data_IF_754897830937
#
_entry.id   IF_754897830937
#
_cell.length_a   1.000
_cell.length_b   1.000
_cell.length_c   1.000
_cell.angle_alpha   90.00
_cell.angle_beta   90.00
_cell.angle_gamma   90.00
#
_symmetry.space_group_name_H-M   'P 1'
#
loop_
_entity.id
_entity.type
_entity.pdbx_description
1 polymer ?
#
# COMPACT_ATOMS: atom_id res chain seq x y z
N UNK A 1 4.19 16.73 -10.73
CA UNK A 1 3.77 15.67 -9.67
C UNK A 1 4.63 16.03 -8.33
N UNK A 2 4.10 16.71 -7.37
CA UNK A 2 4.60 17.05 -6.21
C UNK A 2 3.87 16.81 -5.30
N UNK A 3 3.85 15.62 -4.56
CA UNK A 3 3.31 14.90 -3.19
C UNK A 3 4.24 14.00 -2.85
N UNK A 4 4.73 14.48 -1.58
CA UNK A 4 5.59 14.03 -0.65
C UNK A 4 5.73 12.96 -0.42
N UNK A 5 4.40 12.33 -0.58
CA UNK A 5 4.47 10.54 -0.33
C UNK A 5 4.91 9.62 -1.13
N UNK A 6 4.65 10.06 -2.37
CA UNK A 6 5.64 9.67 -3.36
C UNK A 6 7.36 9.56 -3.39
N UNK A 7 7.46 10.48 -3.13
CA UNK A 7 9.08 10.47 -3.04
C UNK A 7 9.96 9.33 -2.05
N UNK A 8 8.93 9.03 -0.57
CA UNK A 8 9.48 8.29 0.13
C UNK A 8 9.48 6.92 -0.64
N UNK A 9 9.11 6.68 -1.48
CA UNK A 9 9.44 5.36 -2.12
C UNK A 9 10.39 5.31 -2.80
N UNK A 10 10.49 6.57 -3.81
CA UNK A 10 11.79 6.49 -5.00
C UNK A 10 12.96 6.11 -4.04
N UNK A 11 12.80 6.96 -2.86
CA UNK A 11 14.34 6.78 -2.01
C UNK A 11 14.45 5.66 -1.55
N UNK A 12 13.59 4.76 -1.31
CA UNK A 12 13.69 3.33 -0.36
C UNK A 12 13.78 2.52 -1.73
N UNK A 13 13.21 2.74 -3.01
CA UNK A 13 13.43 1.72 -4.13
C UNK A 13 15.04 1.69 -4.38
N UNK A 14 15.94 3.08 -3.98
CA UNK A 14 17.66 3.27 -4.26
C UNK A 14 18.23 2.51 -3.33
N UNK A 15 17.54 1.82 -2.16
CA UNK A 15 18.34 1.64 -1.53
C UNK A 15 18.78 -0.03 -2.16
N UNK A 16 20.03 -0.24 -2.60
CA UNK A 16 20.16 -1.33 -3.16
C UNK A 16 21.26 -2.08 -2.33
N UNK A 17 21.60 -1.95 -0.59
CA UNK A 17 21.81 -2.98 0.25
C UNK A 17 21.17 -3.74 0.96
N UNK A 18 21.65 -4.45 2.05
CA UNK A 18 20.78 -4.95 2.86
C UNK A 18 20.80 -4.22 3.79
N UNK A 19 19.12 -3.56 4.20
CA UNK A 19 18.81 -2.48 5.08
C UNK A 19 17.73 -2.96 6.15
N UNK A 20 17.78 -2.03 6.86
CA UNK A 20 15.98 -2.17 7.56
C UNK A 20 15.74 -0.67 8.14
N UNK A 21 14.54 -0.24 7.21
CA UNK A 21 13.92 0.80 7.37
C UNK A 21 12.62 1.02 8.14
N UNK A 22 12.28 2.15 8.85
CA UNK A 22 11.05 2.89 9.46
C UNK A 22 10.74 3.41 8.64
N UNK A 23 9.30 3.66 8.09
CA UNK A 23 8.75 4.39 7.92
C UNK A 23 7.81 5.14 8.42
N UNK A 24 8.23 6.51 9.06
CA UNK A 24 6.82 7.09 10.31
C UNK A 24 5.94 7.69 9.69
N UNK A 25 4.89 7.54 9.79
CA UNK A 25 3.36 8.11 8.89
C UNK A 25 2.15 7.72 9.37
N UNK A 26 1.41 8.86 9.66
CA UNK A 26 0.06 8.20 10.09
C UNK A 26 -1.33 8.15 9.12
N UNK A 27 -0.45 8.79 7.78
CA UNK A 27 -1.78 8.76 6.42
C UNK A 27 -1.77 6.74 5.96
N UNK A 28 -2.83 6.28 5.62
CA UNK A 28 -2.28 5.12 5.42
C UNK A 28 -2.25 5.14 3.92
N UNK A 29 -2.66 5.70 2.82
CA UNK A 29 -2.09 6.18 1.72
C UNK A 29 -0.97 5.83 1.65
N UNK A 30 -0.11 5.45 2.09
CA UNK A 30 1.28 5.29 2.03
C UNK A 30 1.48 3.97 1.94
N UNK A 31 0.57 3.05 2.76
CA UNK A 31 0.93 1.78 2.44
C UNK A 31 0.21 1.01 1.15
N UNK A 32 -0.75 1.65 0.71
CA UNK A 32 -1.46 1.52 -0.67
C UNK A 32 -0.24 1.62 -1.76
N UNK A 33 0.32 3.15 -1.46
CA UNK A 33 1.65 2.94 -2.84
C UNK A 33 2.76 2.00 -2.52
N UNK A 34 3.01 2.15 -1.08
CA UNK A 34 4.08 0.72 -1.23
C UNK A 34 3.80 -0.79 -1.45
N UNK A 35 2.40 -1.03 -1.55
CA UNK A 35 1.69 -2.72 -2.01
C UNK A 35 1.86 -2.80 -3.33
N UNK A 36 1.76 -1.55 -3.98
CA UNK A 36 1.97 -1.53 -5.69
C UNK A 36 3.14 -1.30 -6.26
N UNK A 37 4.83 -0.89 -5.07
CA UNK A 37 5.24 -0.63 -5.61
C UNK A 37 6.60 -1.98 -4.94
N UNK A 38 5.87 -2.77 -3.81
CA UNK A 38 7.12 -3.40 -3.48
C UNK A 38 8.07 -4.82 -3.95
N UNK A 39 7.50 -5.23 -5.41
CA UNK A 39 8.13 -5.73 -6.47
C UNK A 39 9.31 -5.10 -6.88
N UNK A 40 9.42 -3.80 -6.90
CA UNK A 40 10.92 -2.83 -7.29
C UNK A 40 11.72 -2.66 -6.20
N UNK A 41 11.65 -3.25 -4.75
CA UNK A 41 12.21 -3.20 -3.45
C UNK A 41 13.40 -4.45 -3.85
N UNK A 42 14.49 -4.35 -3.60
CA UNK A 42 15.39 -5.57 -2.76
C UNK A 42 14.62 -6.15 -1.96
N UNK A 43 14.83 -7.82 -2.27
CA UNK A 43 14.58 -8.40 -1.28
C UNK A 43 15.07 -8.67 -0.07
N UNK A 44 16.30 -8.12 0.09
CA UNK A 44 16.70 -8.33 1.22
C UNK A 44 15.97 -7.17 2.33
N UNK A 45 15.62 -5.61 2.00
CA UNK A 45 14.85 -4.67 2.69
C UNK A 45 13.78 -4.87 3.35
N UNK A 46 14.24 -4.76 5.04
CA UNK A 46 13.37 -4.92 6.02
C UNK A 46 12.47 -3.40 5.98
N UNK A 47 11.15 -3.35 6.08
CA UNK A 47 10.67 -2.22 5.94
C UNK A 47 9.27 -2.37 7.00
N UNK A 48 9.56 -1.30 7.59
CA UNK A 48 8.74 -1.40 8.87
C UNK A 48 7.81 -0.13 8.47
N UNK A 49 5.90 0.02 9.37
CA UNK A 49 5.66 1.09 9.58
C UNK A 49 5.34 1.70 10.64
N UNK A 50 5.91 2.45 11.61
CA UNK A 50 5.39 2.98 12.65
C UNK A 50 4.00 3.86 12.84
N UNK A 51 2.76 3.16 13.28
CA UNK A 51 1.66 3.58 13.27
C UNK A 51 0.62 3.72 14.49
N UNK A 52 0.54 4.72 14.78
CA UNK A 52 -0.56 5.39 16.05
C UNK A 52 0.40 6.40 16.98
N UNK A 53 -0.16 6.79 17.76
CA UNK A 53 0.51 7.60 19.03
C UNK A 53 0.63 7.33 20.47
N UNK A 54 1.53 7.08 21.26
CA UNK A 54 1.41 6.97 22.15
C UNK A 54 1.72 5.70 23.04
N UNK A 55 0.66 5.25 23.48
CA UNK A 55 0.44 3.92 24.22
C UNK A 55 0.05 3.23 23.02
N UNK A 56 -0.47 3.50 22.13
CA UNK A 56 -1.51 2.66 20.90
C UNK A 56 -0.33 2.43 20.11
N UNK A 57 0.72 3.28 19.97
CA UNK A 57 1.95 3.12 19.14
C UNK A 57 2.43 1.79 18.65
N UNK A 58 2.43 1.14 17.14
CA UNK A 58 2.18 0.03 16.62
C UNK A 58 3.57 0.26 15.34
N UNK A 59 4.60 -0.90 15.46
CA UNK A 59 5.67 -1.36 14.61
C UNK A 59 5.18 -2.33 14.04
N UNK A 60 4.69 -2.16 12.84
CA UNK A 60 3.92 -3.05 11.48
C UNK A 60 4.92 -3.22 10.41
N UNK A 61 5.25 -4.85 10.36
CA UNK A 61 5.93 -4.92 8.98
C UNK A 61 5.55 -5.29 7.85
N UNK A 62 5.61 -4.45 7.18
CA UNK A 62 5.37 -3.85 5.29
C UNK A 62 5.72 -5.29 4.59
N UNK A 63 6.57 -5.84 4.65
CA UNK A 63 7.23 -7.20 4.10
C UNK A 63 5.88 -8.33 4.04
N UNK A 64 5.56 -8.23 5.82
CA UNK A 64 4.83 -9.48 6.33
C UNK A 64 3.65 -9.32 5.68
N UNK A 65 3.06 -8.01 5.50
CA UNK A 65 1.42 -7.31 5.04
C UNK A 65 1.58 -7.74 3.57
N UNK A 66 2.61 -7.74 3.04
CA UNK A 66 2.62 -7.95 1.23
C UNK A 66 2.69 -9.69 0.98
N UNK A 67 3.29 -9.98 1.99
CA UNK A 67 3.30 -11.34 1.27
C UNK A 67 1.84 -12.15 1.95
N UNK A 68 1.30 -11.89 2.70
CA UNK A 68 -0.32 -12.29 3.51
C UNK A 68 -1.06 -11.71 2.56
N UNK A 69 -1.00 -10.82 1.69
CA UNK A 69 -1.62 -10.32 0.78
C UNK A 69 -1.44 -11.00 -0.67
N UNK A 70 -0.49 -10.99 -0.72
CA UNK A 70 0.25 -11.46 -2.18
C UNK A 70 0.28 -10.73 -2.94
N UNK A 71 1.12 -10.72 -4.15
CA UNK A 71 1.17 -9.90 -5.05
C UNK A 71 -0.08 -9.42 -6.11
N UNK A 72 -0.45 -10.21 -6.91
CA UNK A 72 -2.17 -9.96 -7.47
C UNK A 72 -2.50 -8.73 -6.36
N UNK A 73 -2.99 -8.88 -5.27
CA UNK A 73 -3.79 -8.22 -4.45
C UNK A 73 -3.18 -6.82 -4.09
N UNK A 74 -1.95 -6.74 -3.84
CA UNK A 74 -0.74 -5.92 -3.99
C UNK A 74 -1.05 -4.78 -4.90
N UNK A 75 -0.77 -5.31 -6.23
CA UNK A 75 -1.13 -4.46 -7.37
C UNK A 75 -2.06 -3.52 -7.79
N UNK A 76 -3.28 -4.29 -7.33
CA UNK A 76 -4.66 -3.84 -7.57
C UNK A 76 -5.30 -3.16 -6.83
N UNK A 77 -4.55 -2.57 -5.26
CA UNK A 77 -5.15 -1.57 -4.06
C UNK A 77 -4.78 -0.14 -5.06
N UNK A 78 -3.36 -0.23 -5.31
CA UNK A 78 -3.65 1.50 -6.29
C UNK A 78 -4.54 1.81 -6.84
N UNK A 79 -4.92 0.71 -7.56
CA UNK A 79 -6.13 1.49 -9.07
C UNK A 79 -7.68 1.22 -8.03
N UNK A 80 -7.77 0.32 -6.75
CA UNK A 80 -9.07 0.19 -6.05
C UNK A 80 -9.01 1.35 -5.13
N UNK A 81 -7.86 1.91 -4.23
CA UNK A 81 -7.86 3.04 -3.89
C UNK A 81 -8.57 4.25 -4.26
N UNK A 82 -7.56 4.25 -5.95
CA UNK A 82 -7.90 5.34 -6.57
C UNK A 82 -9.79 5.69 -7.50
N UNK A 83 -10.15 4.64 -7.43
CA UNK A 83 -11.84 4.61 -7.80
C UNK A 83 -12.69 4.53 -6.45
N UNK A 84 -12.36 3.96 -5.04
CA UNK A 84 -13.37 4.04 -3.74
C UNK A 84 -12.46 5.61 -3.53
N UNK A 85 -11.53 6.03 -3.87
CA UNK A 85 -11.00 7.23 -2.70
C UNK A 85 -10.50 8.34 -3.29
N UNK A 86 -10.97 9.57 -3.81
CA UNK A 86 -10.18 10.31 -3.86
C UNK A 86 -10.89 11.72 -3.41
N UNK A 87 -10.77 12.41 -2.62
CA UNK A 87 -11.46 13.29 -2.24
C UNK A 87 -12.16 14.46 -2.98
N UNK A 88 -11.87 14.39 -4.61
CA UNK A 88 -12.42 14.81 -5.44
C UNK A 88 -13.12 14.35 -6.29
N UNK A 89 -13.40 12.73 -7.02
CA UNK A 89 -14.05 11.55 -7.34
C UNK A 89 -15.53 11.24 -7.06
N UNK A 90 -16.66 11.10 -7.51
CA UNK A 90 -17.63 10.71 -6.51
C UNK A 90 -17.35 9.05 -6.14
N UNK A 91 -17.34 8.75 -5.36
CA UNK A 91 -16.83 7.31 -4.59
C UNK A 91 -18.50 6.68 -5.21
N UNK A 92 -18.22 6.03 -5.27
CA UNK A 92 -19.24 4.77 -5.93
C UNK A 92 -20.59 5.37 -5.46
N UNK A 93 -21.81 6.25 -6.12
CA UNK A 93 -22.54 6.60 -5.18
C UNK A 93 -23.76 5.06 -3.96
N UNK A 94 -23.50 5.84 -2.83
CA UNK A 94 -23.88 4.66 -2.05
C UNK A 94 -23.62 3.41 -1.91
N UNK A 95 -22.26 3.38 -2.58
CA UNK A 95 -21.61 1.78 -1.94
C UNK A 95 -20.25 2.14 -1.14
N UNK A 96 -20.48 1.59 0.44
CA UNK A 96 -18.83 2.22 1.16
C UNK A 96 -17.83 0.88 0.29
N UNK A 97 -17.00 0.91 0.69
CA UNK A 97 -15.31 0.15 0.36
C UNK A 97 -15.80 -1.29 0.44
N UNK A 98 -16.76 -1.84 1.11
CA UNK A 98 -16.77 -3.31 1.62
C UNK A 98 -17.25 -4.34 0.92
N UNK A 99 -18.11 -3.56 -0.19
CA UNK A 99 -18.85 -4.12 -1.00
C UNK A 99 -17.41 -4.62 -2.27
N UNK A 100 -17.02 -3.40 -2.91
CA UNK A 100 -15.96 -3.34 -3.88
C UNK A 100 -15.06 -4.55 -3.32
N UNK A 101 -14.34 -4.38 -1.72
CA UNK A 101 -13.04 -4.99 -1.65
C UNK A 101 -12.90 -6.34 -1.53
N UNK A 102 -14.79 -7.10 -0.79
CA UNK A 102 -14.68 -8.42 -1.29
C UNK A 102 -15.08 -8.71 -2.65
N UNK A 103 -15.23 -8.08 -3.63
CA UNK A 103 -15.36 -7.92 -4.87
C UNK A 103 -13.50 -8.13 -5.77
N UNK A 104 -13.06 -7.58 -5.34
CA UNK A 104 -11.65 -6.84 -5.66
C UNK A 104 -10.95 -8.64 -5.33
N UNK A 105 -11.01 -9.05 -3.71
CA UNK A 105 -10.69 -10.30 -2.97
C UNK A 105 -11.28 -11.77 -4.42
N UNK A 106 -12.08 -11.66 -4.77
CA UNK A 106 -13.24 -12.90 -5.16
C UNK A 106 -12.86 -12.58 -6.38
N UNK A 107 -12.36 -11.97 -7.25
CA UNK A 107 -12.11 -11.65 -8.38
C UNK A 107 -10.85 -11.81 -9.23
N UNK A 108 -10.15 -13.06 -9.57
CA UNK A 108 -8.94 -13.71 -10.00
C UNK A 108 -8.75 -13.08 -11.40
N UNK A 109 -10.01 -12.67 -12.27
CA UNK A 109 -10.14 -11.98 -13.56
C UNK A 109 -9.80 -10.54 -13.64
N UNK A 110 -10.32 -9.55 -12.08
CA UNK A 110 -9.51 -8.28 -12.70
C UNK A 110 -8.35 -7.85 -11.93
N UNK A 111 -7.92 -8.81 -11.40
CA UNK A 111 -6.72 -9.03 -10.50
C UNK A 111 -5.26 -9.36 -11.94
N UNK A 112 -5.90 -10.37 -12.54
CA UNK A 112 -4.88 -10.50 -13.86
C UNK A 112 -5.21 -9.87 -14.60
N UNK A 113 -6.14 -8.55 -15.02
CA UNK A 113 -6.29 -7.84 -16.07
C UNK A 113 -5.73 -6.58 -15.64
N UNK A 114 -5.02 -6.21 -14.77
CA UNK A 114 -4.25 -4.65 -14.07
C UNK A 114 -2.41 -5.50 -14.34
#
# INVERSE_FOLDING_TARGET
MKKPDTRIIYHICQISVDAQGVVRCSDSDILIIFFGNLDHLNASLKLWIQWGVGNHERLISINDLYQDLGISLSKALPCFHAITECDYTPAFFRKGKLRPSKLLEKSVEYVKRL
#
